data_IF_088942747671
#
_entry.id   IF_088942747671
#
_cell.length_a   1.000
_cell.length_b   1.000
_cell.length_c   1.000
_cell.angle_alpha   90.00
_cell.angle_beta   90.00
_cell.angle_gamma   90.00
#
_symmetry.space_group_name_H-M   'P 1'
#
loop_
_entity.id
_entity.type
_entity.pdbx_description
1 polymer ?
#
# COMPACT_ATOMS: atom_id res chain seq x y z
N UNK A 1 -9.28 -2.96 -21.74
CA UNK A 1 -9.33 -1.83 -20.99
C UNK A 1 -8.52 -1.59 -19.50
N UNK A 2 -8.58 -0.25 -19.54
CA UNK A 2 -7.38 0.13 -18.71
C UNK A 2 -7.66 -0.54 -17.24
N UNK A 3 -6.28 -1.36 -16.37
CA UNK A 3 -6.37 -1.69 -14.90
C UNK A 3 -6.91 -0.86 -14.18
N UNK A 4 -8.14 -0.94 -13.46
CA UNK A 4 -8.48 0.34 -12.61
C UNK A 4 -7.46 0.54 -11.38
N UNK A 5 -6.38 -0.50 -11.04
CA UNK A 5 -6.17 -0.13 -9.54
C UNK A 5 -4.40 -1.04 -10.22
N UNK A 6 -3.83 -0.20 -8.80
CA UNK A 6 -2.52 -0.83 -8.71
C UNK A 6 -2.84 -2.00 -7.29
N UNK A 7 -2.63 -3.51 -8.00
CA UNK A 7 -3.28 -4.44 -6.72
C UNK A 7 -1.79 -5.09 -5.81
N UNK A 8 -1.61 -4.40 -4.61
CA UNK A 8 -0.75 -5.31 -4.09
C UNK A 8 -0.94 -6.31 -3.12
N UNK A 9 -0.29 -7.52 -3.53
CA UNK A 9 -0.66 -9.17 -2.43
C UNK A 9 0.32 -9.15 -1.61
N UNK A 10 -0.53 -9.53 -0.43
CA UNK A 10 0.62 -10.49 0.65
C UNK A 10 1.54 -9.47 1.07
N UNK A 11 1.98 -8.61 1.14
CA UNK A 11 2.74 -7.23 1.21
C UNK A 11 2.70 -7.66 3.01
N UNK A 12 4.45 -8.09 3.34
CA UNK A 12 4.44 -8.47 4.57
C UNK A 12 6.18 -8.28 5.06
N UNK A 13 6.16 -6.82 4.70
CA UNK A 13 7.24 -6.43 4.70
C UNK A 13 7.57 -5.63 6.15
N UNK A 14 8.71 -6.06 7.24
CA UNK A 14 8.94 -4.94 8.32
C UNK A 14 6.88 -5.49 9.12
N UNK A 15 6.54 -4.14 9.32
CA UNK A 15 5.05 -4.70 10.38
C UNK A 15 3.78 -4.49 9.44
N UNK A 16 4.21 -4.90 7.94
CA UNK A 16 2.68 -5.81 7.44
C UNK A 16 2.68 -6.77 7.42
N UNK A 17 1.62 -7.29 7.66
CA UNK A 17 0.69 -8.72 8.56
C UNK A 17 0.41 -9.17 7.11
N UNK A 18 0.70 -9.52 5.99
CA UNK A 18 0.06 -10.09 4.80
C UNK A 18 -1.08 -9.44 3.91
N UNK A 19 -1.22 -8.14 3.87
CA UNK A 19 -1.83 -7.39 4.00
C UNK A 19 -1.84 -6.94 2.15
N UNK A 20 -3.49 -7.08 1.96
CA UNK A 20 -3.58 -6.75 0.29
C UNK A 20 -4.33 -5.35 0.25
N UNK A 21 -3.51 -4.99 -1.00
CA UNK A 21 -4.19 -3.28 -0.64
C UNK A 21 -4.28 -3.02 -2.86
N UNK A 22 -5.78 -2.34 -2.92
CA UNK A 22 -5.78 -1.89 -3.79
C UNK A 22 -5.60 -0.36 -4.15
N UNK A 23 -4.88 0.19 -5.31
CA UNK A 23 -4.91 1.12 -5.12
C UNK A 23 -5.50 2.44 -6.67
N UNK A 24 -6.34 2.83 -6.61
CA UNK A 24 -6.97 3.05 -7.72
C UNK A 24 -5.88 4.15 -8.48
N UNK A 25 -5.61 3.80 -9.75
CA UNK A 25 -4.92 4.21 -10.81
C UNK A 25 -5.69 5.95 -10.86
N UNK A 26 -4.63 6.86 -11.76
CA UNK A 26 -4.99 8.18 -12.19
C UNK A 26 -5.47 8.78 -10.83
N UNK A 27 -5.13 8.56 -9.67
CA UNK A 27 -5.65 9.18 -8.62
C UNK A 27 -4.83 9.70 -7.62
N UNK A 28 -4.99 10.89 -6.92
CA UNK A 28 -4.46 11.26 -5.61
C UNK A 28 -5.03 10.36 -4.73
N UNK A 29 -4.03 9.84 -4.08
CA UNK A 29 -4.03 8.65 -2.90
C UNK A 29 -3.10 9.03 -1.61
N UNK A 30 -3.97 9.44 -0.64
CA UNK A 30 -2.90 9.55 0.60
C UNK A 30 -2.85 8.26 1.84
N UNK A 31 -1.56 7.87 1.92
CA UNK A 31 -1.65 6.64 2.55
C UNK A 31 -0.69 7.47 3.95
N UNK A 32 -2.44 7.25 5.28
CA UNK A 32 -2.06 7.44 6.64
C UNK A 32 -2.17 7.26 7.71
N UNK A 33 -2.21 7.69 8.94
CA UNK A 33 -1.92 6.40 10.37
C UNK A 33 -1.14 6.81 10.93
N UNK A 34 -1.62 5.98 12.42
CA UNK A 34 -0.03 6.37 13.82
C UNK A 34 0.86 6.10 13.00
N UNK A 35 1.97 6.42 13.81
CA UNK A 35 3.34 6.24 13.80
C UNK A 35 3.51 4.64 14.00
N UNK A 36 4.62 3.78 13.26
CA UNK A 36 4.75 2.70 13.61
C UNK A 36 3.84 1.55 12.82
N UNK A 37 2.64 1.85 11.98
CA UNK A 37 1.59 1.47 11.38
C UNK A 37 1.88 0.81 10.18
N UNK A 38 3.16 0.69 9.97
CA UNK A 38 3.69 0.12 8.15
C UNK A 38 3.07 1.26 7.24
N UNK A 39 2.90 1.98 7.26
CA UNK A 39 2.49 3.19 6.32
C UNK A 39 4.06 3.15 4.92
N UNK A 40 5.15 3.16 5.68
CA UNK A 40 6.52 3.86 4.99
C UNK A 40 6.84 2.16 4.65
N UNK A 41 6.75 1.18 5.01
CA UNK A 41 6.80 -0.20 4.62
C UNK A 41 6.20 -0.43 3.16
N UNK A 42 4.70 0.16 3.61
CA UNK A 42 3.76 0.24 2.35
C UNK A 42 3.98 0.77 1.30
N UNK A 43 5.16 2.04 1.15
CA UNK A 43 4.62 2.87 0.65
C UNK A 43 6.29 3.07 -0.22
N UNK A 44 7.15 2.79 0.26
CA UNK A 44 8.68 3.38 -0.25
C UNK A 44 9.52 1.75 0.38
N UNK A 45 10.52 1.22 -0.14
CA UNK A 45 11.58 0.67 0.60
C UNK A 45 12.37 1.56 1.09
N UNK A 46 12.20 1.40 2.74
CA UNK A 46 13.68 1.51 3.36
C UNK A 46 14.12 0.52 4.39
#
# INVERSE_FOLDING_TARGET
>A
MAQNFINIKGARVHNLKNIDVKIPRDKFVVITGLSGSGKSSLAFDT
#
